data_IF_570651684670
#
_entry.id   IF_570651684670
#
_cell.length_a   1.000
_cell.length_b   1.000
_cell.length_c   1.000
_cell.angle_alpha   90.00
_cell.angle_beta   90.00
_cell.angle_gamma   90.00
#
_symmetry.space_group_name_H-M   'P 1'
#
loop_
_entity.id
_entity.type
_entity.pdbx_description
1 polymer ?
#
# COMPACT_ATOMS: atom_id res chain seq x y z
N UNK A 1 -22.59 -0.45 -5.66
CA UNK A 1 -21.71 -0.74 -7.12
C UNK A 1 -23.51 -0.68 -7.98
N UNK A 2 -23.11 -0.30 -9.47
CA UNK A 2 -21.93 -0.07 -9.72
C UNK A 2 -22.07 1.70 -10.60
N UNK A 3 -21.08 2.31 -11.64
CA UNK A 3 -20.80 1.85 -12.73
C UNK A 3 -19.14 1.29 -13.01
N UNK A 4 -19.02 -0.05 -12.88
CA UNK A 4 -18.15 -0.83 -13.73
C UNK A 4 -19.22 -0.95 -15.24
N UNK A 5 -18.51 -0.66 -15.98
CA UNK A 5 -19.57 -0.55 -17.48
C UNK A 5 -20.51 -1.78 -17.64
N UNK A 6 -21.34 -1.42 -18.32
CA UNK A 6 -22.83 -2.85 -18.13
C UNK A 6 -22.12 -3.70 -18.63
N UNK A 7 -21.31 -3.96 -19.86
CA UNK A 7 -20.73 -4.25 -20.91
C UNK A 7 -19.33 -3.84 -21.09
N UNK A 8 -18.67 -5.14 -20.56
CA UNK A 8 -16.82 -4.47 -21.16
C UNK A 8 -16.61 -4.84 -22.84
N UNK A 9 -16.01 -3.54 -23.14
CA UNK A 9 -15.50 -3.79 -24.48
C UNK A 9 -14.60 -4.96 -24.76
N UNK A 10 -14.86 -5.53 -26.53
CA UNK A 10 -14.41 -6.36 -27.03
C UNK A 10 -12.48 -5.88 -27.27
N UNK A 11 -11.87 -6.20 -26.91
CA UNK A 11 -10.06 -6.23 -27.32
C UNK A 11 -10.01 -7.35 -27.83
N UNK A 12 -9.91 -6.99 -28.88
CA UNK A 12 -9.17 -8.35 -30.08
C UNK A 12 -7.49 -8.24 -30.14
N UNK A 13 -7.14 -7.27 -29.99
CA UNK A 13 -5.84 -7.19 -29.94
C UNK A 13 -4.84 -7.95 -28.46
N UNK A 14 -4.03 -9.12 -28.65
CA UNK A 14 -3.42 -9.88 -28.43
C UNK A 14 -2.70 -9.12 -27.38
N UNK A 15 -1.80 -8.16 -28.25
CA UNK A 15 -0.46 -7.30 -27.85
C UNK A 15 -1.02 -6.59 -26.74
N UNK A 16 -2.23 -6.24 -26.77
CA UNK A 16 -2.91 -5.66 -25.32
C UNK A 16 -3.28 -5.98 -24.42
N UNK A 17 -3.86 -6.72 -24.82
CA UNK A 17 -4.09 -8.33 -23.54
C UNK A 17 -2.76 -8.76 -22.86
N UNK A 18 -2.34 -8.80 -23.75
CA UNK A 18 -0.47 -9.49 -23.00
C UNK A 18 -0.20 -8.38 -22.15
N UNK A 19 -0.12 -6.97 -22.92
CA UNK A 19 0.76 -5.92 -21.57
C UNK A 19 0.12 -5.48 -20.63
N UNK A 20 -1.12 -5.60 -20.63
CA UNK A 20 -2.42 -5.35 -19.51
C UNK A 20 -2.97 -6.81 -18.65
N UNK A 21 -2.33 -7.59 -18.59
CA UNK A 21 -2.50 -8.79 -17.92
C UNK A 21 -3.70 -8.48 -16.44
N UNK A 22 -3.93 -7.81 -15.88
CA UNK A 22 -4.34 -7.01 -15.09
C UNK A 22 -6.23 -7.12 -15.73
N UNK A 23 -6.24 -6.48 -17.04
CA UNK A 23 -7.42 -6.17 -17.72
C UNK A 23 -8.64 -7.75 -17.08
N UNK A 24 -9.67 -7.56 -17.05
CA UNK A 24 -10.79 -8.80 -17.10
C UNK A 24 -11.40 -9.35 -18.19
N UNK A 25 -11.06 -8.92 -19.84
CA UNK A 25 -10.77 -9.30 -20.70
C UNK A 25 -9.31 -10.20 -21.10
N UNK A 26 -8.44 -9.78 -20.61
CA UNK A 26 -6.97 -10.75 -20.85
C UNK A 26 -7.31 -12.08 -19.78
N UNK A 27 -8.15 -12.17 -18.85
CA UNK A 27 -8.53 -13.98 -18.28
C UNK A 27 -8.46 -14.35 -19.17
N UNK A 28 -9.33 -14.38 -20.52
CA UNK A 28 -9.58 -15.57 -21.52
C UNK A 28 -8.35 -16.00 -22.44
N UNK A 29 -7.82 -14.53 -22.96
CA UNK A 29 -6.78 -14.81 -23.08
C UNK A 29 -5.78 -15.19 -22.49
N UNK A 30 -5.03 -15.56 -21.29
CA UNK A 30 -4.41 -16.29 -20.26
C UNK A 30 -4.63 -17.36 -20.54
N UNK A 31 -6.09 -17.91 -20.52
CA UNK A 31 -6.33 -19.52 -20.33
C UNK A 31 -6.10 -19.67 -22.17
N UNK A 32 -6.80 -19.27 -22.93
CA UNK A 32 -6.34 -19.17 -24.47
C UNK A 32 -4.65 -19.14 -24.63
N UNK A 33 -3.96 -18.75 -24.10
CA UNK A 33 -2.43 -19.02 -24.19
C UNK A 33 -1.85 -20.44 -23.11
N UNK A 34 -1.96 -20.80 -21.76
CA UNK A 34 -2.02 -22.10 -21.48
C UNK A 34 -2.35 -22.80 -21.97
N UNK A 35 -3.82 -23.00 -22.62
CA UNK A 35 -4.64 -24.27 -23.05
C UNK A 35 -3.16 -24.17 -24.95
N UNK A 36 -2.92 -23.88 -25.16
CA UNK A 36 -2.64 -23.56 -26.83
C UNK A 36 -0.90 -23.91 -26.66
N UNK A 37 -0.09 -23.74 -25.77
CA UNK A 37 0.65 -24.31 -25.21
C UNK A 37 1.25 -25.26 -24.62
N UNK A 38 0.15 -26.01 -24.27
CA UNK A 38 -0.07 -27.31 -23.09
C UNK A 38 0.43 -26.62 -21.75
N UNK A 39 0.52 -25.78 -21.47
CA UNK A 39 0.95 -25.03 -20.25
C UNK A 39 0.21 -25.17 -18.66
N UNK A 40 0.81 -26.28 -17.91
CA UNK A 40 -0.18 -26.75 -16.70
C UNK A 40 0.52 -25.16 -15.73
N UNK A 41 -0.24 -24.95 -14.61
CA UNK A 41 0.10 -24.08 -13.77
C UNK A 41 1.55 -24.91 -12.85
N UNK A 42 1.58 -26.31 -12.76
CA UNK A 42 2.89 -26.87 -12.13
C UNK A 42 3.81 -26.66 -13.27
N UNK A 43 3.92 -26.88 -14.33
CA UNK A 43 4.54 -26.62 -15.91
C UNK A 43 5.12 -25.36 -15.51
N UNK A 44 4.61 -24.28 -15.01
CA UNK A 44 4.92 -22.57 -15.20
C UNK A 44 5.44 -22.46 -14.18
N UNK A 45 5.21 -23.53 -12.65
CA UNK A 45 6.76 -23.52 -11.80
C UNK A 45 8.23 -24.09 -12.04
N UNK A 46 8.11 -25.42 -12.97
CA UNK A 46 8.79 -25.91 -12.35
C UNK A 46 9.53 -26.48 -14.06
N UNK A 47 8.85 -25.99 -15.01
CA UNK A 47 9.47 -26.51 -16.66
C UNK A 47 10.85 -26.13 -17.04
N UNK A 48 11.40 -26.42 -17.35
CA UNK A 48 13.07 -25.59 -17.77
C UNK A 48 13.00 -24.46 -18.31
N UNK A 49 11.82 -24.60 -19.57
CA UNK A 49 11.89 -24.12 -20.91
C UNK A 49 10.94 -22.77 -21.04
N UNK A 50 10.44 -22.67 -18.94
CA UNK A 50 9.41 -21.21 -18.91
C UNK A 50 10.49 -20.55 -17.90
N UNK A 51 11.77 -20.79 -17.76
CA UNK A 51 12.33 -20.22 -16.77
C UNK A 51 12.44 -18.65 -17.53
N UNK A 52 12.89 -18.19 -18.13
CA UNK A 52 12.81 -16.84 -18.78
C UNK A 52 11.45 -16.23 -18.63
N UNK A 53 10.33 -16.93 -18.43
CA UNK A 53 9.00 -16.24 -17.79
C UNK A 53 9.33 -15.88 -16.12
N UNK A 54 9.54 -17.02 -15.63
CA UNK A 54 9.82 -17.48 -13.85
C UNK A 54 10.99 -15.82 -13.95
N UNK A 55 12.28 -15.60 -14.55
CA UNK A 55 13.04 -14.68 -14.38
C UNK A 55 12.01 -13.53 -14.33
N UNK A 56 11.41 -13.19 -15.39
CA UNK A 56 10.80 -11.69 -15.39
C UNK A 56 9.73 -11.59 -14.97
N UNK A 57 8.81 -12.67 -13.91
CA UNK A 57 8.21 -12.44 -13.20
C UNK A 57 8.87 -12.32 -11.83
N UNK A 58 9.97 -12.72 -11.61
CA UNK A 58 10.46 -12.61 -10.19
C UNK A 58 11.26 -11.33 -10.01
N UNK A 59 11.80 -10.99 -11.48
CA UNK A 59 12.36 -9.14 -11.52
C UNK A 59 10.83 -8.26 -11.72
N UNK A 60 9.41 -8.18 -12.07
CA UNK A 60 8.48 -7.54 -12.04
C UNK A 60 8.18 -7.91 -10.12
N UNK A 61 8.21 -9.12 -9.58
CA UNK A 61 7.77 -8.91 -8.31
C UNK A 61 8.79 -7.92 -7.32
N UNK A 62 10.46 -7.98 -7.82
CA UNK A 62 11.33 -6.86 -6.74
C UNK A 62 11.23 -5.84 -7.43
N UNK A 63 10.59 -5.39 -8.41
CA UNK A 63 10.47 -3.53 -9.06
C UNK A 63 8.85 -2.94 -7.99
N UNK A 64 7.75 -4.40 -8.44
CA UNK A 64 6.89 -3.79 -7.62
C UNK A 64 6.65 -3.70 -6.43
N UNK A 65 8.09 -4.32 -5.55
CA UNK A 65 7.79 -4.32 -4.02
C UNK A 65 8.72 -3.52 -3.10
N UNK A 66 9.82 -3.30 -4.33
CA UNK A 66 11.01 -2.24 -3.96
C UNK A 66 10.55 -0.90 -4.14
N UNK A 67 9.62 -0.46 -5.22
CA UNK A 67 9.29 0.59 -5.66
C UNK A 67 10.64 1.22 -6.43
N UNK A 68 11.36 0.95 -6.36
CA UNK A 68 12.97 0.54 -7.42
C UNK A 68 13.47 0.59 -8.43
N UNK A 69 12.04 0.01 -9.74
CA UNK A 69 12.29 -0.22 -10.79
C UNK A 69 12.01 1.23 -11.69
N UNK A 70 12.92 1.50 -12.15
CA UNK A 70 12.78 2.81 -13.12
C UNK A 70 11.66 1.75 -14.39
N UNK A 71 10.40 2.51 -14.00
CA UNK A 71 9.10 2.45 -14.45
C UNK A 71 9.31 2.04 -16.04
N UNK A 72 9.89 2.58 -16.89
CA UNK A 72 10.23 2.64 -18.28
C UNK A 72 11.03 1.16 -18.68
N UNK A 73 11.45 0.43 -17.96
CA UNK A 73 11.47 -1.25 -17.93
C UNK A 73 10.86 -1.76 -18.35
N UNK A 74 9.03 -1.04 -18.29
CA UNK A 74 7.96 -2.07 -18.91
C UNK A 74 8.32 -1.95 -20.72
N UNK A 75 8.86 -1.16 -21.40
CA UNK A 75 9.25 -1.14 -22.56
C UNK A 75 10.08 -1.95 -23.42
N UNK A 76 10.55 -3.38 -22.24
CA UNK A 76 11.68 -4.46 -22.81
C UNK A 76 11.40 -4.97 -23.96
N UNK A 77 9.96 -5.66 -23.66
CA UNK A 77 9.51 -7.15 -24.32
C UNK A 77 8.72 -6.42 -26.00
N UNK A 78 9.02 -7.30 -26.73
CA UNK A 78 8.87 -6.98 -28.39
C UNK A 78 7.43 -7.73 -28.08
N UNK A 79 6.47 -6.91 -28.01
CA UNK A 79 4.96 -7.39 -28.15
C UNK A 79 4.56 -8.11 -29.18
N UNK A 80 5.58 -7.73 -30.67
CA UNK A 80 4.59 -8.19 -31.73
C UNK A 80 4.98 -9.55 -32.06
N UNK A 81 5.86 -10.49 -30.91
CA UNK A 81 6.09 -11.83 -30.95
C UNK A 81 5.20 -12.18 -30.22
N UNK A 82 5.19 -13.97 -30.51
CA UNK A 82 4.02 -14.72 -29.90
C UNK A 82 4.91 -15.14 -27.94
N UNK A 83 6.05 -15.45 -28.60
CA UNK A 83 6.89 -15.13 -27.74
C UNK A 83 7.14 -14.39 -26.51
N UNK A 84 6.81 -13.00 -26.80
CA UNK A 84 7.34 -11.71 -26.19
C UNK A 84 5.82 -11.50 -25.63
N UNK A 85 4.62 -11.74 -26.25
CA UNK A 85 2.62 -11.68 -25.79
C UNK A 85 3.04 -12.70 -24.57
N UNK A 86 3.21 -14.22 -24.92
CA UNK A 86 3.54 -15.13 -23.70
C UNK A 86 4.31 -14.83 -23.02
N UNK A 87 5.66 -14.06 -22.85
CA UNK A 87 6.22 -13.86 -21.85
C UNK A 87 5.68 -12.65 -20.94
N UNK A 88 4.99 -11.63 -21.17
CA UNK A 88 5.06 -10.68 -20.79
C UNK A 88 3.22 -10.90 -19.73
N UNK A 89 2.44 -11.83 -20.46
CA UNK A 89 1.22 -12.11 -20.05
C UNK A 89 1.50 -13.05 -18.91
N UNK A 90 2.39 -14.14 -19.05
CA UNK A 90 2.37 -14.95 -17.56
C UNK A 90 3.53 -14.70 -16.93
N UNK A 91 4.52 -14.15 -16.79
CA UNK A 91 5.24 -13.44 -16.04
C UNK A 91 4.02 -13.07 -14.77
N UNK A 92 3.04 -12.08 -15.13
CA UNK A 92 2.16 -11.36 -15.01
C UNK A 92 1.62 -12.57 -13.52
N UNK A 93 0.83 -13.56 -14.29
CA UNK A 93 0.16 -14.78 -13.83
C UNK A 93 0.95 -14.98 -13.13
N UNK A 94 2.90 -15.81 -13.34
CA UNK A 94 3.68 -16.13 -12.18
C UNK A 94 3.49 -15.25 -11.19
N UNK A 95 4.23 -14.03 -11.25
CA UNK A 95 3.69 -12.92 -10.06
C UNK A 95 2.81 -12.74 -9.39
N UNK A 96 1.79 -12.91 -9.77
CA UNK A 96 0.36 -12.86 -9.01
C UNK A 96 0.10 -13.39 -7.96
N UNK A 97 0.41 -15.58 -8.53
CA UNK A 97 0.00 -16.75 -8.07
C UNK A 97 1.33 -16.46 -6.76
N UNK A 98 2.48 -16.17 -6.67
CA UNK A 98 3.27 -16.24 -5.78
C UNK A 98 3.10 -15.30 -4.47
N UNK A 99 2.22 -14.27 -4.96
CA UNK A 99 1.86 -13.46 -3.80
C UNK A 99 0.23 -13.52 -3.34
N UNK A 100 -0.39 -14.73 -4.02
CA UNK A 100 -1.35 -14.95 -3.59
C UNK A 100 -1.02 -16.47 -2.46
N UNK A 101 0.07 -17.13 -3.27
CA UNK A 101 0.59 -18.01 -2.64
C UNK A 101 1.16 -17.75 -0.97
N UNK A 102 1.64 -16.08 -0.97
CA UNK A 102 2.20 -16.00 0.22
C UNK A 102 1.20 -15.39 1.98
N UNK A 103 -0.10 -15.70 1.26
CA UNK A 103 -1.61 -15.08 2.42
C UNK A 103 -0.78 -13.83 2.72
N UNK A 104 0.12 -13.19 2.29
CA UNK A 104 0.73 -11.59 3.11
C UNK A 104 0.08 -10.34 2.87
N UNK A 105 -0.84 -9.99 3.23
CA UNK A 105 -1.59 -8.91 3.29
C UNK A 105 -0.90 -7.44 2.58
N UNK A 106 0.52 -7.83 3.17
CA UNK A 106 1.27 -6.41 3.83
C UNK A 106 2.05 -6.32 2.03
N UNK A 107 2.52 -7.94 2.01
CA UNK A 107 3.12 -8.07 0.93
C UNK A 107 2.33 -7.87 -0.66
N UNK A 108 0.75 -8.27 -0.73
CA UNK A 108 -0.04 -8.28 -1.22
C UNK A 108 -0.33 -6.41 -2.05
N UNK A 109 -0.61 -5.89 -0.98
CA UNK A 109 -1.01 -4.67 -1.04
C UNK A 109 -0.16 -3.47 -1.89
N UNK A 110 1.45 -4.02 -1.11
CA UNK A 110 2.74 -3.48 -2.22
C UNK A 110 2.94 -3.82 -3.63
N UNK A 111 2.42 -5.17 -3.63
CA UNK A 111 2.94 -5.57 -5.34
C UNK A 111 1.29 -5.00 -6.20
N UNK A 112 0.61 -4.75 -5.65
CA UNK A 112 -0.76 -3.94 -5.97
C UNK A 112 -0.44 -2.61 -6.24
N UNK A 113 0.05 -1.90 -5.55
CA UNK A 113 0.29 -0.13 -5.78
C UNK A 113 1.63 -0.09 -6.70
N UNK A 114 2.89 -1.33 -6.72
CA UNK A 114 4.10 -1.55 -7.50
C UNK A 114 3.02 -1.36 -9.29
N UNK A 115 2.31 -2.60 -9.39
CA UNK A 115 1.48 -3.06 -10.49
C UNK A 115 0.03 -1.97 -11.24
N UNK A 116 0.40 -1.51 -10.15
CA UNK A 116 -0.79 -0.18 -10.64
C UNK A 116 -0.31 1.26 -11.09
N UNK A 117 0.73 1.62 -9.98
CA UNK A 117 1.80 2.55 -10.87
C UNK A 117 2.00 2.00 -11.80
N UNK A 118 2.78 1.24 -12.36
CA UNK A 118 3.12 0.39 -13.47
C UNK A 118 2.05 0.54 -14.64
N UNK A 119 0.61 0.50 -14.72
CA UNK A 119 0.15 0.25 -15.55
C UNK A 119 -0.65 2.04 -15.34
N UNK A 120 -0.41 2.92 -14.64
CA UNK A 120 -0.78 4.46 -14.52
C UNK A 120 0.20 4.96 -15.64
N UNK A 121 1.39 4.52 -15.36
CA UNK A 121 2.54 4.93 -16.56
C UNK A 121 2.19 4.66 -17.85
N UNK A 122 1.92 3.59 -18.34
CA UNK A 122 2.02 2.90 -19.33
C UNK A 122 0.61 3.40 -20.13
N UNK A 123 -0.64 3.45 -19.42
CA UNK A 123 -1.72 4.33 -19.83
C UNK A 123 -1.49 5.82 -20.05
N UNK A 124 -0.57 6.04 -19.49
CA UNK A 124 -0.08 7.41 -19.63
C UNK A 124 0.62 7.71 -20.96
N UNK A 125 0.90 6.79 -21.57
CA UNK A 125 2.21 7.03 -22.88
C UNK A 125 1.45 6.32 -23.86
N UNK A 126 0.41 5.49 -24.03
CA UNK A 126 -0.43 4.56 -25.01
C UNK A 126 -1.31 5.43 -25.48
N UNK A 127 -0.95 6.94 -25.98
CA UNK A 127 -2.41 7.27 -26.88
C UNK A 127 -3.35 6.65 -27.59
N UNK A 128 -2.93 5.61 -28.08
CA UNK A 128 -3.50 4.67 -28.98
C UNK A 128 -4.41 4.06 -28.62
N UNK A 129 -3.92 3.34 -27.30
CA UNK A 129 -5.26 2.14 -26.95
C UNK A 129 -6.02 2.77 -25.64
N UNK A 130 -5.55 4.10 -24.98
CA UNK A 130 -6.44 4.53 -23.66
C UNK A 130 -7.49 4.58 -23.59
N UNK A 131 -8.41 5.23 -24.75
CA UNK A 131 -9.80 5.26 -25.21
C UNK A 131 -10.53 3.94 -24.94
N UNK A 132 -9.79 2.39 -25.19
CA UNK A 132 -10.23 1.37 -25.21
C UNK A 132 -9.95 0.75 -23.85
N UNK A 133 -9.33 1.31 -23.38
CA UNK A 133 -8.73 0.41 -21.79
C UNK A 133 -9.71 1.31 -20.95
N UNK A 134 -9.89 2.33 -21.17
CA UNK A 134 -10.44 3.44 -19.88
C UNK A 134 -12.01 2.79 -20.07
N UNK A 135 -12.61 2.59 -21.36
CA UNK A 135 -13.84 1.96 -21.45
C UNK A 135 -14.39 0.87 -20.44
N UNK A 136 -13.15 -0.28 -20.22
CA UNK A 136 -13.24 -1.01 -19.27
C UNK A 136 -13.39 -0.76 -17.30
N UNK A 137 -13.13 0.80 -17.52
CA UNK A 137 -13.10 0.90 -16.23
C UNK A 137 -13.93 1.94 -15.66
N UNK A 138 -14.02 2.68 -16.68
CA UNK A 138 -15.44 4.03 -16.58
C UNK A 138 -16.77 3.58 -17.06
N UNK A 139 -17.52 4.08 -16.67
CA UNK A 139 -19.10 3.74 -17.30
C UNK A 139 -19.07 4.57 -18.49
N UNK A 140 -18.11 5.51 -18.98
CA UNK A 140 -18.26 6.18 -20.22
C UNK A 140 -16.81 6.79 -20.37
N UNK A 141 -16.87 7.94 -21.13
CA UNK A 141 -15.42 8.21 -21.63
C UNK A 141 -15.58 9.21 -23.04
N UNK A 142 -15.63 10.47 -22.86
CA UNK A 142 -15.42 11.59 -24.07
C UNK A 142 -14.05 11.79 -23.93
N UNK A 143 -13.55 11.98 -25.48
CA UNK A 143 -12.81 13.19 -25.89
C UNK A 143 -12.98 13.53 -26.59
N UNK A 144 -12.34 14.64 -26.36
CA UNK A 144 -11.98 16.54 -27.18
C UNK A 144 -11.36 16.64 -27.86
N UNK A 145 -10.82 16.65 -29.39
CA UNK A 145 -9.56 17.35 -29.47
C UNK A 145 -9.68 18.56 -30.02
N UNK A 146 -8.71 18.98 -29.31
CA UNK A 146 -8.39 20.70 -29.73
C UNK A 146 -8.35 21.09 -30.95
N UNK A 147 -8.01 22.03 -30.98
CA UNK A 147 -7.39 22.52 -32.49
C UNK A 147 -5.95 22.14 -32.50
N UNK A 148 -4.94 22.52 -31.15
CA UNK A 148 -3.67 22.23 -31.27
C UNK A 148 -3.01 20.35 -31.10
N UNK A 149 -4.17 19.95 -31.20
CA UNK A 149 -3.97 18.31 -31.08
C UNK A 149 -3.90 17.76 -29.75
N UNK A 150 -4.31 18.35 -28.98
CA UNK A 150 -4.43 18.11 -27.78
C UNK A 150 -5.41 17.65 -27.45
N UNK A 151 -5.65 16.14 -26.95
CA UNK A 151 -6.59 15.45 -26.00
C UNK A 151 -6.96 15.88 -24.76
N UNK A 152 -8.12 16.35 -24.66
CA UNK A 152 -8.86 16.33 -23.60
C UNK A 152 -10.12 15.50 -23.29
N UNK A 153 -10.00 14.75 -22.18
CA UNK A 153 -10.40 13.89 -22.16
C UNK A 153 -11.82 14.31 -20.47
N UNK A 154 -13.29 13.65 -20.92
CA UNK A 154 -14.33 14.15 -19.82
C UNK A 154 -15.10 12.87 -19.33
N UNK A 155 -14.89 12.79 -18.09
CA UNK A 155 -15.40 11.57 -17.41
C UNK A 155 -16.83 11.67 -16.85
N UNK A 156 -17.84 10.87 -16.46
CA UNK A 156 -18.97 10.90 -16.21
C UNK A 156 -18.58 11.63 -14.60
N UNK A 157 -19.50 12.84 -13.83
CA UNK A 157 -19.51 12.86 -12.49
C UNK A 157 -19.47 11.85 -11.87
N UNK A 158 -20.07 10.82 -11.95
CA UNK A 158 -20.65 9.37 -10.91
C UNK A 158 -19.38 8.91 -10.82
N UNK A 159 -18.07 8.66 -12.26
CA UNK A 159 -17.05 7.84 -12.07
C UNK A 159 -15.73 8.48 -11.21
N UNK A 160 -15.85 10.18 -11.19
CA UNK A 160 -15.18 10.99 -10.94
C UNK A 160 -15.32 11.08 -9.39
N UNK A 161 -15.95 11.25 -8.73
CA UNK A 161 -16.90 11.09 -7.38
C UNK A 161 -16.51 10.16 -6.63
N UNK A 162 -16.56 8.97 -6.84
CA UNK A 162 -15.80 7.22 -6.84
C UNK A 162 -14.68 7.24 -6.44
N UNK A 163 -14.06 7.66 -7.53
CA UNK A 163 -12.47 7.17 -7.66
C UNK A 163 -11.44 8.17 -7.18
N UNK A 164 -12.31 9.48 -7.28
CA UNK A 164 -11.29 10.80 -6.84
C UNK A 164 -10.90 11.24 -5.02
N UNK A 165 -11.61 10.39 -4.16
CA UNK A 165 -11.38 10.81 -2.48
C UNK A 165 -10.11 9.62 -2.04
N UNK A 166 -9.55 8.45 -3.42
CA UNK A 166 -8.19 8.03 -2.95
C UNK A 166 -7.23 8.74 -3.37
N UNK A 167 -7.53 9.78 -4.53
CA UNK A 167 -6.18 10.55 -4.76
C UNK A 167 -6.03 12.10 -4.12
N UNK A 168 -4.72 12.45 -3.29
CA UNK A 168 -4.33 13.35 -2.94
C UNK A 168 -3.89 14.80 -4.01
N UNK A 169 -4.38 15.75 -2.89
CA UNK A 169 -4.45 17.20 -4.48
C UNK A 169 -5.59 17.94 -4.28
N UNK A 170 -5.73 19.62 -4.68
CA UNK A 170 -6.51 20.24 -4.95
C UNK A 170 -6.95 19.99 -6.14
N UNK A 171 -6.10 19.69 -7.34
CA UNK A 171 -7.00 18.88 -8.54
C UNK A 171 -7.76 17.89 -8.32
N UNK A 172 -8.03 17.25 -7.46
CA UNK A 172 -9.31 15.96 -7.12
C UNK A 172 -10.40 16.04 -6.40
N UNK A 173 -10.42 17.70 -6.13
CA UNK A 173 -12.10 18.30 -5.46
C UNK A 173 -12.78 18.58 -6.64
N UNK A 174 -14.02 18.05 -6.99
CA UNK A 174 -15.10 18.28 -7.65
C UNK A 174 -15.41 19.77 -7.89
N UNK A 175 -15.39 20.52 -6.20
CA UNK A 175 -15.57 21.97 -6.85
C UNK A 175 -14.42 22.77 -7.40
N UNK A 176 -13.02 21.96 -8.08
CA UNK A 176 -12.22 22.60 -8.23
C UNK A 176 -12.20 22.69 -9.82
N UNK A 177 -13.05 21.89 -10.29
CA UNK A 177 -13.35 20.97 -11.78
C UNK A 177 -14.25 21.69 -12.46
N UNK A 178 -14.01 21.84 -13.50
CA UNK A 178 -15.25 22.23 -15.06
C UNK A 178 -16.11 21.20 -14.85
N UNK A 179 -17.43 21.33 -14.97
CA UNK A 179 -18.53 20.34 -14.95
C UNK A 179 -19.92 20.90 -15.90
N UNK A 180 -19.84 20.38 -17.15
CA UNK A 180 -20.34 20.29 -18.10
C UNK A 180 -21.79 19.05 -18.50
N UNK A 181 -22.70 19.39 -18.19
CA UNK A 181 -24.15 18.29 -18.31
C UNK A 181 -24.28 16.98 -17.67
N UNK A 182 -22.94 17.14 -16.79
CA UNK A 182 -22.85 15.62 -15.45
C UNK A 182 -21.16 15.08 -16.62
N UNK A 183 -20.43 16.04 -16.69
CA UNK A 183 -19.27 15.47 -17.44
C UNK A 183 -18.09 16.40 -16.86
N UNK A 184 -17.32 15.60 -16.17
CA UNK A 184 -15.94 16.32 -15.77
C UNK A 184 -14.72 16.54 -16.21
N UNK A 185 -14.45 17.38 -16.88
CA UNK A 185 -13.34 18.10 -17.46
C UNK A 185 -11.84 17.54 -16.59
N UNK A 186 -11.19 16.63 -17.87
CA UNK A 186 -10.08 16.01 -16.86
C UNK A 186 -9.12 17.10 -17.72
N UNK A 187 -8.84 18.18 -17.88
CA UNK A 187 -7.81 19.29 -18.60
C UNK A 187 -6.08 18.87 -17.62
N UNK A 188 -5.50 19.24 -18.50
CA UNK A 188 -4.15 19.27 -18.38
C UNK A 188 -3.48 20.00 -17.30
N UNK A 189 -2.46 20.12 -16.90
CA UNK A 189 -1.99 20.94 -15.73
C UNK A 189 -0.56 20.61 -15.84
N UNK A 190 -0.17 21.43 -14.71
CA UNK A 190 1.78 22.04 -14.78
C UNK A 190 2.26 20.35 -14.40
N UNK A 191 2.97 20.04 -16.24
CA UNK A 191 4.01 18.60 -16.15
C UNK A 191 2.83 17.63 -16.55
N UNK A 192 1.61 17.56 -16.57
CA UNK A 192 0.90 16.15 -16.45
C UNK A 192 -0.59 16.58 -17.85
N UNK A 193 0.21 15.29 -18.77
CA UNK A 193 -1.39 15.83 -19.76
C UNK A 193 -2.99 15.26 -19.30
N UNK A 194 -4.00 15.57 -20.14
CA UNK A 194 -5.36 15.23 -19.58
C UNK A 194 -5.47 13.39 -19.74
N UNK A 195 -4.56 13.08 -20.49
CA UNK A 195 -4.51 11.63 -20.34
C UNK A 195 -4.07 10.96 -19.21
N UNK A 196 -2.58 11.36 -18.82
CA UNK A 196 -2.13 10.78 -17.31
C UNK A 196 -3.11 11.19 -16.07
N UNK A 197 -3.91 12.13 -15.83
CA UNK A 197 -4.55 12.89 -15.11
C UNK A 197 -5.76 11.64 -14.83
N UNK A 198 -6.31 11.16 -16.12
CA UNK A 198 -7.09 10.27 -16.29
C UNK A 198 -7.15 8.95 -15.89
N UNK A 199 -5.77 8.55 -16.58
CA UNK A 199 -5.02 7.30 -15.70
C UNK A 199 -4.76 7.17 -14.36
N UNK A 200 -4.85 8.25 -13.71
CA UNK A 200 -4.07 8.45 -12.21
C UNK A 200 -6.04 7.85 -12.06
N UNK A 201 -6.90 7.65 -12.47
CA UNK A 201 -8.63 7.40 -11.87
C UNK A 201 -8.40 6.06 -12.12
N UNK A 202 -8.07 5.78 -13.47
CA UNK A 202 -8.13 4.58 -13.78
C UNK A 202 -6.95 3.57 -12.66
N UNK A 203 -5.97 4.16 -12.52
CA UNK A 203 -4.77 3.48 -11.36
C UNK A 203 -6.01 2.92 -10.55
N UNK A 204 -6.74 4.02 -9.78
CA UNK A 204 -7.45 3.60 -8.30
C UNK A 204 -8.67 2.37 -8.52
N UNK A 205 -9.14 2.04 -9.81
CA UNK A 205 -10.25 0.98 -10.20
C UNK A 205 -9.26 -0.30 -10.67
N UNK A 206 -7.62 0.11 -11.05
CA UNK A 206 -6.98 -1.28 -11.69
C UNK A 206 -6.70 -1.81 -10.38
N UNK A 207 -6.37 -0.93 -9.05
CA UNK A 207 -6.17 -1.49 -7.83
C UNK A 207 -6.75 -2.10 -7.22
N UNK A 208 -8.75 -1.70 -7.27
CA UNK A 208 -9.89 -2.67 -6.94
C UNK A 208 -9.70 -3.98 -7.40
N UNK A 209 -9.63 -3.81 -9.10
CA UNK A 209 -9.97 -4.97 -9.82
C UNK A 209 -8.92 -6.06 -9.18
N UNK A 210 -7.13 -5.63 -9.32
CA UNK A 210 -5.96 -6.59 -8.76
C UNK A 210 -6.40 -6.98 -7.34
N UNK A 211 -6.78 -6.49 -6.69
CA UNK A 211 -7.40 -6.86 -5.02
C UNK A 211 -8.25 -7.79 -4.89
N UNK A 212 -9.39 -7.84 -5.76
CA UNK A 212 -10.37 -8.73 -5.76
C UNK A 212 -10.08 -9.65 -6.60
N UNK A 213 -9.08 -10.05 -7.54
CA UNK A 213 -8.76 -10.98 -8.81
C UNK A 213 -7.96 -11.56 -7.74
N UNK A 214 -7.11 -11.35 -6.45
CA UNK A 214 -6.21 -12.05 -5.72
C UNK A 214 -6.75 -12.50 -4.82
N UNK A 215 -8.14 -11.63 -3.84
CA UNK A 215 -8.57 -12.75 -2.90
C UNK A 215 -9.40 -13.84 -3.33
N UNK A 216 -9.68 -13.51 -4.90
CA UNK A 216 -10.85 -14.52 -5.11
C UNK A 216 -9.64 -15.93 -5.83
N UNK A 217 -8.77 -15.63 -5.62
CA UNK A 217 -7.68 -16.73 -5.84
C UNK A 217 -7.10 -17.15 -5.00
N UNK A 218 -6.85 -16.83 -4.19
CA UNK A 218 -6.45 -17.06 -2.43
C UNK A 218 -7.63 -18.28 -1.68
N UNK A 219 -8.98 -17.31 -1.85
CA UNK A 219 -9.75 -18.41 -1.41
C UNK A 219 -9.73 -19.86 -2.36
N UNK A 220 -9.76 -19.94 -3.41
CA UNK A 220 -9.53 -21.22 -4.41
C UNK A 220 -7.82 -21.55 -4.07
N UNK A 221 -7.17 -21.55 -3.44
CA UNK A 221 -6.14 -21.94 -3.28
C UNK A 221 -5.75 -22.77 -2.46
N UNK A 222 -5.85 -24.27 -2.31
CA UNK A 222 -5.45 -24.80 -1.16
C UNK A 222 -3.92 -25.12 -0.69
N UNK A 223 -3.91 -25.51 0.40
CA UNK A 223 -2.16 -25.36 1.14
C UNK A 223 -1.59 -26.38 0.42
N UNK A 224 -1.72 -27.13 -0.99
CA UNK A 224 -1.07 -28.35 -1.18
C UNK A 224 -0.39 -27.40 -2.62
N UNK A 225 -0.98 -26.75 -3.33
CA UNK A 225 -1.17 -25.79 -3.91
C UNK A 225 0.23 -24.51 -3.95
N UNK A 226 -0.18 -24.53 -2.95
CA UNK A 226 0.59 -23.15 -2.34
C UNK A 226 2.13 -23.35 -1.80
N UNK A 227 2.20 -24.61 -1.65
CA UNK A 227 3.20 -25.14 -1.20
C UNK A 227 4.08 -25.69 -2.49
N UNK A 228 3.84 -25.30 -3.38
CA UNK A 228 4.47 -25.22 -4.56
C UNK A 228 5.70 -24.33 -4.92
N UNK A 229 4.83 -22.82 -4.59
CA UNK A 229 5.38 -21.52 -4.53
C UNK A 229 6.45 -21.25 -3.15
N UNK A 230 6.09 -22.18 -2.17
CA UNK A 230 7.27 -22.29 -0.88
C UNK A 230 8.48 -21.48 -1.08
N UNK A 231 9.57 -21.75 -2.03
CA UNK A 231 10.46 -21.20 -2.21
C UNK A 231 10.41 -20.24 -2.70
N UNK A 232 9.94 -19.78 -3.27
CA UNK A 232 9.52 -18.52 -4.50
C UNK A 232 8.74 -17.58 -3.36
N UNK A 233 7.83 -17.76 -2.84
CA UNK A 233 7.36 -17.30 -1.61
C UNK A 233 8.53 -16.45 -0.41
N UNK A 234 9.28 -17.17 -0.19
CA UNK A 234 10.81 -17.23 0.70
C UNK A 234 11.50 -16.32 0.79
N UNK A 235 11.66 -16.43 -0.53
CA UNK A 235 13.23 -15.23 -1.48
C UNK A 235 12.23 -14.17 -1.34
N UNK A 236 10.79 -14.01 -1.37
CA UNK A 236 10.01 -12.39 -1.71
C UNK A 236 9.74 -11.81 -0.14
N UNK A 237 9.58 -12.72 0.96
CA UNK A 237 9.20 -12.46 2.11
C UNK A 237 10.30 -12.34 3.03
N UNK A 238 11.51 -12.65 2.40
CA UNK A 238 12.95 -12.18 3.07
C UNK A 238 12.96 -10.64 2.20
N UNK A 239 13.12 -10.63 1.16
CA UNK A 239 13.57 -9.44 0.44
C UNK A 239 12.82 -7.81 0.72
N UNK A 240 10.74 -8.40 1.43
CA UNK A 240 10.78 -7.57 1.70
C UNK A 240 10.50 -7.26 3.26
N UNK A 241 11.33 -8.50 4.05
CA UNK A 241 11.19 -8.01 5.23
C UNK A 241 12.68 -7.50 5.43
N UNK A 242 13.70 -7.55 4.87
CA UNK A 242 15.43 -6.72 4.95
C UNK A 242 14.55 -5.07 4.34
N UNK A 243 13.97 -5.08 3.61
CA UNK A 243 13.43 -3.75 2.81
C UNK A 243 12.44 -3.03 3.90
N UNK A 244 11.67 -3.47 4.67
CA UNK A 244 11.17 -3.41 5.82
C UNK A 244 11.93 -2.75 6.80
N UNK A 245 13.18 -3.64 7.32
CA UNK A 245 14.01 -3.29 7.85
C UNK A 245 14.95 -2.14 7.97
N UNK A 246 15.15 -2.20 6.92
CA UNK A 246 16.12 -0.81 5.94
C UNK A 246 15.50 0.24 6.22
N UNK A 247 14.14 0.46 5.32
CA UNK A 247 13.00 1.77 5.75
C UNK A 247 12.69 1.88 7.09
N UNK A 248 12.82 0.75 8.04
CA UNK A 248 12.34 1.43 9.68
C UNK A 248 13.35 0.09 10.47
N UNK A 249 13.76 1.07 11.08
CA UNK A 249 14.85 0.47 12.78
C UNK A 249 13.39 0.40 13.62
N UNK A 250 12.84 -0.49 13.92
CA UNK A 250 12.29 -0.59 14.88
C UNK A 250 12.00 -1.85 16.05
N UNK A 251 12.61 -2.17 17.04
CA UNK A 251 12.21 -2.93 18.06
C UNK A 251 11.66 -2.57 19.13
N UNK A 252 10.67 -3.18 20.11
CA UNK A 252 9.22 -3.19 20.71
C UNK A 252 9.79 -1.70 22.18
N UNK A 253 8.37 -1.20 21.89
CA UNK A 253 8.36 -0.13 22.65
C UNK A 253 8.36 -0.57 24.48
N UNK A 254 8.91 -0.14 25.21
CA UNK A 254 8.58 -0.42 26.87
C UNK A 254 7.92 0.52 27.30
N UNK A 255 6.94 0.24 28.19
CA UNK A 255 5.72 0.89 28.79
C UNK A 255 6.62 2.72 28.99
N UNK A 256 7.79 2.56 29.72
CA UNK A 256 8.52 3.80 30.37
C UNK A 256 9.01 4.73 29.31
N UNK A 257 9.10 4.36 28.05
CA UNK A 257 8.90 5.35 27.04
C UNK A 257 7.99 5.97 26.55
N UNK A 258 6.40 5.49 26.73
CA UNK A 258 5.33 6.20 26.31
C UNK A 258 5.30 7.52 26.79
N UNK A 259 4.80 8.56 25.44
CA UNK A 259 4.25 10.01 25.52
C UNK A 259 3.45 10.49 26.92
N UNK A 260 3.27 11.37 27.85
CA UNK A 260 2.70 11.29 28.43
C UNK A 260 1.38 11.77 28.20
N UNK A 261 0.99 12.19 26.94
CA UNK A 261 0.11 12.20 26.50
C UNK A 261 -0.76 11.31 26.05
N UNK A 262 -0.01 9.93 25.27
CA UNK A 262 -0.50 8.50 25.39
C UNK A 262 -1.03 8.00 27.10
N UNK A 263 0.15 7.79 27.72
CA UNK A 263 -0.06 7.22 29.32
C UNK A 263 -1.56 7.74 29.49
N UNK A 264 -1.87 9.06 29.47
CA UNK A 264 -3.03 9.94 29.68
C UNK A 264 -3.81 9.02 29.37
N UNK A 265 -4.17 8.88 27.92
CA UNK A 265 -5.35 8.55 27.67
C UNK A 265 -5.58 7.30 28.04
N UNK A 266 -5.11 5.70 28.45
CA UNK A 266 -4.50 4.63 28.45
C UNK A 266 -5.36 5.01 30.39
N UNK A 267 -4.52 5.82 31.20
CA UNK A 267 -4.88 6.06 32.72
C UNK A 267 -5.94 6.12 32.48
N UNK A 268 -6.22 7.73 31.60
CA UNK A 268 -8.41 8.07 32.04
C UNK A 268 -9.27 6.79 31.20
N UNK A 269 -9.03 5.80 30.82
CA UNK A 269 -9.54 4.95 29.66
C UNK A 269 -9.37 3.60 31.11
N UNK A 270 -8.40 3.08 31.50
CA UNK A 270 -8.37 2.21 32.78
C UNK A 270 -9.43 2.93 34.25
N UNK A 271 -9.13 3.66 34.41
CA UNK A 271 -10.14 4.64 35.30
C UNK A 271 -11.36 4.02 35.51
N UNK A 272 -12.00 4.39 33.74
CA UNK A 272 -13.56 4.04 33.65
C UNK A 272 -13.82 5.80 33.31
N UNK A 273 -12.42 6.41 32.75
CA UNK A 273 -13.04 8.23 32.63
C UNK A 273 -12.93 7.96 31.19
N UNK A 274 -14.77 8.60 30.25
CA UNK A 274 -14.25 8.80 29.33
C UNK A 274 -13.61 9.77 27.97
N UNK A 275 -12.64 9.64 27.48
CA UNK A 275 -12.10 10.04 26.27
C UNK A 275 -12.84 10.53 25.54
N UNK A 276 -12.20 11.97 25.15
CA UNK A 276 -13.34 12.27 24.21
C UNK A 276 -12.48 11.90 22.28
N UNK A 277 -13.23 12.19 21.62
CA UNK A 277 -13.15 11.96 20.53
C UNK A 277 -11.87 11.87 19.68
N UNK A 278 -11.17 13.34 20.30
CA UNK A 278 -9.91 13.74 19.83
C UNK A 278 -9.06 12.94 20.43
N UNK A 279 -9.12 12.41 21.78
CA UNK A 279 -8.41 11.78 22.45
C UNK A 279 -8.04 9.84 22.05
N UNK A 280 -9.22 9.45 21.53
CA UNK A 280 -9.45 8.48 21.27
C UNK A 280 -9.19 7.65 19.69
N UNK A 281 -9.39 9.11 19.00
CA UNK A 281 -8.84 8.96 17.74
C UNK A 281 -7.20 8.82 18.01
N UNK A 282 -6.80 10.00 18.51
CA UNK A 282 -4.65 9.94 18.95
C UNK A 282 -4.45 8.76 19.17
N UNK A 283 -5.28 8.45 20.67
CA UNK A 283 -4.75 7.13 21.32
C UNK A 283 -4.35 5.97 19.99
N UNK A 284 -5.53 5.48 19.41
CA UNK A 284 -5.53 4.50 18.24
C UNK A 284 -4.80 4.45 17.30
N UNK A 285 -4.71 5.94 16.88
CA UNK A 285 -3.22 6.39 15.79
C UNK A 285 -2.11 5.91 16.35
N UNK A 286 -1.53 6.55 17.47
CA UNK A 286 -0.77 6.05 18.22
C UNK A 286 0.19 5.30 18.33
N UNK A 287 -1.26 4.19 19.01
CA UNK A 287 -0.94 2.29 19.33
C UNK A 287 -0.49 2.17 17.82
N UNK A 288 -0.89 2.39 16.66
CA UNK A 288 -0.56 1.82 15.57
C UNK A 288 0.49 2.17 15.63
N UNK A 289 0.87 3.37 14.91
CA UNK A 289 2.79 3.98 15.00
C UNK A 289 3.73 2.89 15.92
N UNK A 290 3.27 2.93 17.36
CA UNK A 290 4.01 2.48 17.99
C UNK A 290 4.54 0.99 17.90
N UNK A 291 3.64 0.42 16.84
CA UNK A 291 3.90 -0.84 16.65
C UNK A 291 2.74 -2.00 17.62
N UNK A 292 1.56 -1.71 18.24
CA UNK A 292 0.71 -2.32 19.21
C UNK A 292 -0.34 -2.68 18.19
N UNK A 293 -0.56 -4.18 18.19
CA UNK A 293 -1.87 -4.74 17.69
C UNK A 293 -3.13 -3.95 17.86
N UNK A 294 -4.34 -4.32 17.02
CA UNK A 294 -5.47 -3.57 17.16
C UNK A 294 -5.93 -4.74 18.50
N UNK A 295 -6.38 -6.10 18.73
CA UNK A 295 -6.59 -6.69 20.14
C UNK A 295 -5.63 -5.56 21.22
N UNK A 296 -4.19 -5.41 21.32
CA UNK A 296 -3.96 -4.88 21.96
C UNK A 296 -4.60 -3.11 22.65
N UNK A 297 -4.70 -2.96 21.08
CA UNK A 297 -5.11 -1.45 21.38
C UNK A 297 -6.83 -1.24 21.37
N UNK A 298 -7.91 -2.28 21.04
CA UNK A 298 -8.80 -2.27 21.90
C UNK A 298 -8.84 -2.58 23.18
N UNK A 299 -8.05 -3.37 23.78
CA UNK A 299 -8.14 -3.71 25.18
C UNK A 299 -8.05 -2.43 25.93
N UNK A 300 -7.04 -1.29 25.15
CA UNK A 300 -7.14 0.09 26.04
C UNK A 300 -8.12 0.65 26.48
N UNK A 301 -9.28 0.10 25.34
CA UNK A 301 -10.90 0.93 25.58
C UNK A 301 -11.93 0.08 26.30
N UNK A 302 -11.47 -0.97 26.89
CA UNK A 302 -12.35 -2.30 27.41
C UNK A 302 -13.06 -1.91 28.74
N UNK A 303 -12.00 -0.60 29.36
CA UNK A 303 -12.85 -0.20 30.93
C UNK A 303 -13.83 1.65 30.55
N UNK A 304 -13.88 1.70 28.93
CA UNK A 304 -14.02 3.03 28.80
C UNK A 304 -16.50 2.47 28.77
N UNK A 305 -16.75 3.67 29.79
CA UNK A 305 -18.00 3.59 29.92
C UNK A 305 -19.03 3.70 28.83
N UNK A 306 -18.00 4.13 27.68
CA UNK A 306 -19.15 3.94 26.22
C UNK A 306 -18.88 2.72 25.51
N UNK A 307 -18.10 1.83 26.06
CA UNK A 307 -17.06 1.00 25.21
C UNK A 307 -18.10 0.05 24.87
N UNK A 308 -18.07 -0.13 23.84
CA UNK A 308 -18.95 -1.51 22.84
C UNK A 308 -17.73 -1.94 22.07
N UNK A 309 -17.52 -3.44 21.68
CA UNK A 309 -16.28 -4.05 21.67
C UNK A 309 -16.33 -3.97 19.95
N UNK A 310 -17.70 -4.33 19.05
CA UNK A 310 -18.00 -4.31 18.23
C UNK A 310 -17.52 -2.96 17.36
N UNK A 311 -18.18 -1.71 17.96
CA UNK A 311 -17.95 -0.32 17.51
C UNK A 311 -16.69 0.19 17.34
N UNK A 312 -15.72 -0.13 18.86
CA UNK A 312 -14.77 0.19 19.20
C UNK A 312 -13.73 -0.38 18.44
N UNK A 313 -13.45 -1.73 18.35
CA UNK A 313 -13.06 -2.52 16.94
C UNK A 313 -13.41 -2.13 15.92
N UNK A 314 -14.77 -1.87 15.26
CA UNK A 314 -14.58 -1.13 13.87
C UNK A 314 -13.78 0.16 13.94
N UNK A 315 -14.21 1.12 14.29
CA UNK A 315 -13.05 2.31 14.75
C UNK A 315 -11.75 2.56 15.11
N UNK A 316 -11.32 1.50 15.62
CA UNK A 316 -9.77 1.55 15.62
C UNK A 316 -9.20 0.64 14.37
N UNK A 317 -9.56 -0.55 14.17
CA UNK A 317 -9.35 -0.95 12.94
C UNK A 317 -9.88 -0.21 11.54
N UNK A 318 -10.76 0.56 11.22
CA UNK A 318 -10.49 1.91 10.51
C UNK A 318 -9.43 2.94 10.72
N UNK A 319 -8.77 3.13 11.71
CA UNK A 319 -7.66 4.10 11.89
C UNK A 319 -6.48 3.37 12.09
N UNK A 320 -6.51 1.83 11.87
CA UNK A 320 -5.16 1.19 11.69
C UNK A 320 -4.95 1.06 10.38
N UNK A 321 -6.28 1.09 9.62
CA UNK A 321 -6.56 0.42 7.91
C UNK A 321 -5.99 1.46 7.37
N UNK A 322 -6.60 2.42 7.76
CA UNK A 322 -5.99 4.13 7.09
C UNK A 322 -4.91 4.62 6.96
N UNK A 323 -3.85 4.19 8.05
CA UNK A 323 -3.00 4.67 8.48
C UNK A 323 -2.29 6.04 9.39
N UNK A 324 -3.50 6.34 9.86
CA UNK A 324 -3.44 7.62 10.35
C UNK A 324 -2.23 8.26 10.77
N UNK A 325 -2.19 9.28 10.77
CA UNK A 325 -0.95 10.04 11.58
C UNK A 325 -1.57 10.25 12.83
N UNK A 326 -0.59 9.86 13.64
CA UNK A 326 -1.29 10.54 15.15
C UNK A 326 -1.41 12.42 15.44
N UNK A 327 -2.02 12.82 16.27
CA UNK A 327 -2.08 14.33 16.17
C UNK A 327 -1.03 14.77 16.95
N UNK A 328 -0.46 15.72 15.93
CA UNK A 328 0.84 16.31 17.01
C UNK A 328 0.64 17.70 18.34
N UNK A 329 1.69 17.51 18.87
CA UNK A 329 1.69 18.41 20.07
C UNK A 329 0.02 19.61 20.38
N UNK A 330 0.69 20.90 19.35
CA UNK A 330 -0.32 21.54 19.50
C UNK A 330 -2.12 21.47 18.88
N UNK A 331 -2.09 20.64 18.27
CA UNK A 331 -3.79 19.67 18.46
C UNK A 331 -4.09 19.07 19.68
N UNK A 332 -3.49 18.56 19.90
CA UNK A 332 -3.41 17.80 21.51
C UNK A 332 -3.69 18.73 22.79
N UNK A 333 -2.99 20.06 23.12
CA UNK A 333 -3.01 21.15 23.64
C UNK A 333 -4.04 22.25 23.35
N UNK A 334 -4.92 21.74 21.90
CA UNK A 334 -6.24 22.55 21.64
C UNK A 334 -7.31 21.70 22.19
N UNK A 335 -6.95 20.29 22.06
CA UNK A 335 -7.85 19.45 21.85
C UNK A 335 -8.17 19.08 23.74
N UNK A 336 -7.17 19.50 24.80
CA UNK A 336 -7.06 19.45 25.97
C UNK A 336 -7.26 18.23 26.12
N UNK A 337 -5.90 17.19 25.47
CA UNK A 337 -5.33 15.91 25.71
C UNK A 337 -3.84 15.79 25.69
N UNK A 338 -3.18 16.91 26.00
CA UNK A 338 -1.81 17.00 26.62
C UNK A 338 -1.85 17.23 28.11
N UNK A 339 -1.35 16.23 29.03
CA UNK A 339 -1.75 16.33 30.34
C UNK A 339 -0.42 17.06 31.31
N UNK A 340 0.76 17.87 30.47
CA UNK A 340 2.16 18.40 30.67
C UNK A 340 1.49 19.97 31.21
N UNK A 341 1.63 20.31 32.12
CA UNK A 341 2.36 21.97 32.25
C UNK A 341 3.77 21.97 31.88
N UNK A 342 3.79 23.41 31.82
CA UNK A 342 5.29 24.03 31.50
C UNK A 342 5.80 23.51 33.31
N UNK A 343 7.10 22.33 33.26
CA UNK A 343 8.05 22.14 34.32
C UNK A 343 7.68 20.69 34.50
N UNK A 344 6.57 19.89 34.10
CA UNK A 344 5.81 18.41 34.41
C UNK A 344 6.91 18.02 34.14
N UNK A 345 7.84 17.80 32.81
CA UNK A 345 8.71 16.87 32.17
C UNK A 345 9.35 17.95 31.18
N UNK A 346 10.32 17.73 31.50
CA UNK A 346 11.51 18.45 31.03
C UNK A 346 12.28 17.71 29.65
N UNK A 347 11.64 16.39 29.08
CA UNK A 347 11.69 16.27 27.66
C UNK A 347 10.38 16.98 26.84
N UNK A 348 9.35 16.95 27.47
CA UNK A 348 8.34 17.61 27.12
C UNK A 348 8.39 19.27 26.97
N UNK A 349 9.34 19.87 27.47
CA UNK A 349 9.77 21.08 27.95
C UNK A 349 10.43 21.97 26.53
N UNK A 350 11.20 21.08 26.02
CA UNK A 350 11.91 20.95 24.77
C UNK A 350 11.19 21.88 23.52
N UNK A 351 12.13 22.72 23.36
CA UNK A 351 11.33 24.00 22.32
C UNK A 351 10.82 23.49 20.86
N UNK A 352 12.02 21.89 20.17
CA UNK A 352 11.43 21.14 18.99
C UNK A 352 10.67 19.79 19.47
N UNK A 353 10.23 19.96 20.80
CA UNK A 353 9.52 18.88 21.02
C UNK A 353 7.72 18.84 20.49
N UNK A 354 7.74 18.45 19.35
CA UNK A 354 6.20 19.45 18.21
C UNK A 354 4.96 18.21 18.07
N UNK A 355 5.54 16.57 18.74
CA UNK A 355 5.36 15.71 18.30
C UNK A 355 5.43 14.58 19.40
N UNK A 356 4.21 13.33 19.76
CA UNK A 356 4.22 12.73 20.38
C UNK A 356 5.10 11.28 19.86
N UNK A 357 4.97 11.04 19.27
CA UNK A 357 6.68 10.40 18.00
C UNK A 357 7.89 10.52 18.02
N UNK A 358 8.12 12.24 18.01
CA UNK A 358 9.04 12.59 18.38
C UNK A 358 10.08 12.49 19.85
N UNK A 359 8.87 12.26 21.29
CA UNK A 359 9.07 11.93 22.45
C UNK A 359 9.86 10.76 22.36
N UNK A 360 9.27 10.30 22.13
CA UNK A 360 9.24 8.07 21.93
C UNK A 360 10.44 7.73 21.00
N UNK A 361 10.83 8.43 19.90
CA UNK A 361 12.46 8.33 19.13
C UNK A 361 12.91 9.00 20.45
N UNK A 362 12.79 10.06 21.14
CA UNK A 362 14.20 10.65 21.90
C UNK A 362 13.90 9.46 22.74
N UNK A 363 13.38 9.32 23.61
CA UNK A 363 13.29 7.52 24.58
C UNK A 363 14.45 6.63 24.40
N UNK A 364 14.00 6.12 22.92
CA UNK A 364 14.37 4.68 22.39
C UNK A 364 15.59 4.90 22.23
N UNK A 365 16.40 6.13 21.71
CA UNK A 365 17.59 6.96 21.30
C UNK A 365 18.55 6.80 22.83
N UNK A 366 17.97 7.00 23.90
CA UNK A 366 18.62 7.43 25.06
C UNK A 366 19.03 5.86 25.61
N UNK A 367 17.77 5.55 25.32
CA UNK A 367 17.63 3.83 26.25
C UNK A 367 19.17 2.76 24.77
N UNK A 368 19.43 3.39 23.72
CA UNK A 368 20.21 2.32 23.18
C UNK A 368 21.57 3.17 23.21
N UNK A 369 21.63 4.34 23.59
CA UNK A 369 22.96 4.71 24.11
C UNK A 369 23.06 4.19 25.37
N UNK A 370 22.83 4.05 26.30
CA UNK A 370 22.48 3.87 28.01
C UNK A 370 23.21 2.07 27.78
N UNK A 371 22.05 1.63 27.04
CA UNK A 371 22.74 -0.33 26.51
C UNK A 371 24.24 -0.54 26.19
N UNK A 372 24.28 0.68 24.78
CA UNK A 372 25.57 0.71 24.08
C UNK A 372 26.91 0.67 25.15
N UNK A 373 26.51 2.16 26.02
CA UNK A 373 27.77 1.93 27.44
C UNK A 373 28.08 1.00 28.82
N UNK A 374 26.74 0.58 28.79
CA UNK A 374 26.93 -0.79 29.56
C UNK A 374 27.31 -1.80 28.82
N UNK A 375 27.20 -1.88 28.16
CA UNK A 375 27.78 -3.21 27.05
C UNK A 375 29.04 -3.12 27.12
N UNK A 376 29.67 -1.65 26.97
CA UNK A 376 30.88 -1.29 27.21
C UNK A 376 31.50 -1.50 28.55
N UNK A 377 31.26 -0.95 29.52
CA UNK A 377 31.19 -1.07 30.67
C UNK A 377 31.44 -3.14 31.53
N UNK A 378 30.81 -3.63 30.62
CA UNK A 378 30.19 -5.12 30.93
C UNK A 378 31.53 -5.49 30.28
N UNK A 379 32.16 -5.35 29.06
CA UNK A 379 33.60 -5.44 28.41
C UNK A 379 34.87 -5.02 28.64
N UNK A 380 34.58 -4.22 29.93
CA UNK A 380 35.71 -3.62 30.53
C UNK A 380 36.11 -4.65 32.16
N UNK A 381 35.25 -4.88 32.84
CA UNK A 381 34.93 -6.01 34.14
C UNK A 381 35.75 -7.26 33.82
N UNK A 382 35.44 -7.73 32.05
CA UNK A 382 35.81 -9.26 32.30
C UNK A 382 37.57 -9.12 31.82
N UNK A 383 38.02 -7.95 31.86
CA UNK A 383 39.41 -7.59 31.24
C UNK A 383 40.04 -7.64 32.66
N UNK A 384 39.58 -7.17 34.06
CA UNK A 384 40.37 -6.84 35.33
C UNK A 384 40.12 -8.07 36.17
N UNK A 385 39.37 -9.26 35.51
CA UNK A 385 39.27 -10.27 36.73
C UNK A 385 39.98 -11.34 36.16
N UNK A 386 41.01 -11.08 34.64
CA UNK A 386 41.83 -12.25 34.59
C UNK A 386 43.15 -11.57 35.16
N UNK A 387 43.55 -10.29 36.02
CA UNK A 387 44.82 -10.25 35.88
C UNK A 387 45.17 -10.18 37.99
N UNK A 388 43.96 -11.17 38.02
CA UNK A 388 44.41 -11.14 39.34
C UNK A 388 43.92 -12.42 40.35
N UNK A 389 44.47 -13.68 39.45
CA UNK A 389 44.72 -14.74 39.85
C UNK A 389 46.39 -15.55 39.03
N UNK A 390 47.28 -15.04 38.94
CA UNK A 390 48.36 -15.55 38.51
C UNK A 390 49.77 -15.13 39.40
#
# INVERSE_FOLDING_TARGET
>A
MPPMPLELPEIGDDSILARYGFLPQSKEYIKKLLKQNDITIEQLIEAPWLEDIRARGRIRLVESITHKGDIKSAEIIDLSTDIGKMTECLSFLYAMLIICASFDERLLGRWIEGESSRADYLLGVDNQNFMLIAKTYLSDIKEDIGENGVHIYWIPISDFIELCPKISGNYWRLINRSVIDGWVCMNPGVGETSMQRTSRLLKERIRENLNEMCIQRMEKMDDEFAALFSSSVERIVSLFSEQVREEMPMSATTRNEWPPCFELAVSELNQGINVNHTGRVFLAAMSRAMGFSQEETLAFFSNAPDYNVETSGYQINQIYEREYTPHGCSALKTGARCPVQKGDDALCDQEWMSHPLKYLRAKQRRRYNEDTNQNRDMGGEVGDKVANSS
#
